data_IF_971454936912
#
_entry.id   IF_971454936912
#
_cell.length_a   1.000
_cell.length_b   1.000
_cell.length_c   1.000
_cell.angle_alpha   90.00
_cell.angle_beta   90.00
_cell.angle_gamma   90.00
#
_symmetry.space_group_name_H-M   'P 1'
#
loop_
_entity.id
_entity.type
_entity.pdbx_description
1 polymer ?
#
# COMPACT_ATOMS: atom_id res chain seq x y z
N UNK A 1 -7.88 11.99 12.36
CA UNK A 1 -7.51 10.91 11.28
C UNK A 1 -7.59 9.62 11.77
N UNK A 2 -8.06 8.55 11.13
CA UNK A 2 -8.13 6.49 11.76
C UNK A 2 -6.88 6.24 10.94
N UNK A 3 -5.85 5.45 11.74
CA UNK A 3 -5.32 4.84 11.20
C UNK A 3 -5.81 3.76 9.93
N UNK A 4 -4.52 3.13 9.58
CA UNK A 4 -5.03 2.11 7.89
C UNK A 4 -4.79 0.91 8.59
N UNK A 5 -6.10 0.15 8.27
CA UNK A 5 -6.16 -1.58 8.79
C UNK A 5 -6.27 -2.20 7.52
N UNK A 6 -5.31 -3.11 7.27
CA UNK A 6 -5.01 -3.88 5.97
C UNK A 6 -6.23 -5.51 6.68
N UNK A 7 -6.25 -6.24 5.81
CA UNK A 7 -7.12 -7.48 5.65
C UNK A 7 -6.79 -8.82 4.70
N UNK A 8 -6.99 -9.19 5.10
CA UNK A 8 -6.83 -10.53 4.48
C UNK A 8 -7.61 -10.54 2.83
N UNK A 9 -8.89 -9.88 3.12
CA UNK A 9 -9.69 -9.82 2.39
C UNK A 9 -9.36 -9.11 1.33
N UNK A 10 -9.27 -7.77 1.70
CA UNK A 10 -8.74 -6.45 1.36
C UNK A 10 -7.96 -7.05 -0.09
N UNK A 11 -6.26 -7.75 0.60
CA UNK A 11 -5.40 -7.99 0.00
C UNK A 11 -5.71 -8.91 -1.24
N UNK A 12 -6.69 -9.99 -0.99
CA UNK A 12 -7.05 -11.19 -2.21
C UNK A 12 -7.77 -9.95 -3.24
N UNK A 13 -8.87 -9.09 -3.01
CA UNK A 13 -9.81 -8.23 -3.33
C UNK A 13 -8.55 -7.41 -4.77
N UNK A 14 -7.86 -7.21 -3.86
CA UNK A 14 -6.85 -6.13 -5.43
C UNK A 14 -6.02 -7.23 -5.82
N UNK A 15 -5.61 -7.75 -5.08
CA UNK A 15 -5.11 -9.05 -6.48
C UNK A 15 -6.29 -9.42 -7.50
N UNK A 16 -6.97 -9.63 -7.15
CA UNK A 16 -7.85 -10.20 -8.08
C UNK A 16 -8.25 -9.46 -9.15
N UNK A 17 -8.43 -8.18 -8.70
CA UNK A 17 -8.98 -6.99 -9.46
C UNK A 17 -7.13 -6.70 -10.10
N UNK A 18 -6.29 -6.60 -10.06
CA UNK A 18 -5.39 -6.58 -11.17
C UNK A 18 -4.96 -8.02 -12.11
N UNK A 19 -5.21 -8.74 -11.51
CA UNK A 19 -5.21 -10.56 -12.42
C UNK A 19 -6.46 -9.88 -13.27
N UNK A 20 -7.25 -9.62 -13.47
CA UNK A 20 -8.52 -9.47 -14.09
C UNK A 20 -8.14 -7.97 -15.03
N UNK A 21 -7.29 -7.17 -14.60
CA UNK A 21 -6.92 -5.91 -15.53
C UNK A 21 -5.65 -6.88 -16.37
N UNK A 22 -4.78 -7.56 -16.22
CA UNK A 22 -3.60 -7.76 -17.12
C UNK A 22 -3.28 -9.68 -15.94
N UNK A 23 -3.46 -10.18 -16.93
CA UNK A 23 -2.76 -11.82 -16.25
C UNK A 23 -1.21 -11.56 -15.77
N UNK A 24 -0.95 -10.78 -16.29
CA UNK A 24 0.96 -11.25 -15.69
C UNK A 24 0.67 -10.34 -14.35
N UNK A 25 -0.10 -9.73 -13.72
CA UNK A 25 -0.15 -9.45 -12.08
C UNK A 25 -0.29 -10.43 -11.21
N UNK A 26 -0.30 -11.84 -11.78
CA UNK A 26 -0.03 -12.65 -10.72
C UNK A 26 1.21 -13.01 -10.33
N UNK A 27 1.59 -12.30 -11.21
CA UNK A 27 3.62 -12.30 -10.68
C UNK A 27 3.39 -11.22 -9.18
N UNK A 28 3.68 -11.69 -8.25
CA UNK A 28 3.88 -10.38 -7.14
C UNK A 28 4.24 -8.92 -7.57
N UNK A 29 5.82 -8.93 -8.39
CA UNK A 29 6.65 -8.22 -8.61
C UNK A 29 5.71 -7.18 -9.39
N UNK A 30 5.05 -8.01 -10.89
CA UNK A 30 3.97 -6.51 -11.30
C UNK A 30 3.10 -6.23 -10.49
N UNK A 31 2.35 -7.47 -9.67
CA UNK A 31 1.82 -6.33 -8.68
C UNK A 31 1.56 -5.24 -7.78
N UNK A 32 2.85 -5.34 -7.08
CA UNK A 32 3.69 -4.33 -6.47
C UNK A 32 4.06 -2.55 -7.29
N UNK A 33 4.10 -2.82 -8.60
CA UNK A 33 4.42 -2.09 -9.69
C UNK A 33 3.28 -1.52 -9.76
N UNK A 34 2.26 -2.20 -10.11
CA UNK A 34 0.82 -1.63 -10.32
C UNK A 34 0.24 -0.95 -9.05
N UNK A 35 0.32 -1.51 -7.78
CA UNK A 35 0.17 -0.53 -6.93
C UNK A 35 0.99 0.93 -7.00
N UNK A 36 2.20 1.00 -6.99
CA UNK A 36 2.96 2.10 -7.00
C UNK A 36 2.70 2.67 -8.26
N UNK A 37 2.27 2.67 -8.99
CA UNK A 37 2.01 3.40 -10.53
C UNK A 37 0.30 4.23 -10.11
N UNK A 38 -0.56 3.07 -9.14
CA UNK A 38 -1.60 3.62 -8.76
C UNK A 38 -1.69 4.93 -7.52
N UNK A 39 -0.41 4.46 -6.79
CA UNK A 39 -0.33 5.82 -5.61
C UNK A 39 0.24 7.08 -6.38
N UNK A 40 1.11 7.02 -7.57
CA UNK A 40 1.59 7.92 -8.19
C UNK A 40 0.18 8.92 -9.07
N UNK A 41 -0.37 7.89 -9.83
CA UNK A 41 -1.90 8.22 -10.38
C UNK A 41 -3.05 9.36 -9.67
N UNK A 42 -3.06 8.48 -7.87
CA UNK A 42 -4.18 9.12 -7.09
C UNK A 42 -3.70 10.40 -6.38
N UNK A 43 -1.82 10.39 -6.36
CA UNK A 43 -1.43 11.37 -5.91
C UNK A 43 -1.72 12.74 -6.90
N UNK A 44 -1.45 12.25 -8.21
CA UNK A 44 -1.55 13.79 -9.04
C UNK A 44 -3.42 14.16 -8.88
N UNK A 45 -3.95 13.54 -9.02
CA UNK A 45 -5.42 14.21 -8.54
C UNK A 45 -5.30 14.80 -7.24
N UNK A 46 -4.45 15.08 -6.33
CA UNK A 46 -5.20 15.86 -5.03
C UNK A 46 -5.14 17.18 -5.10
N UNK A 47 -5.79 17.89 -4.48
CA UNK A 47 -5.71 19.00 -4.90
C UNK A 47 -4.60 19.61 -4.76
N UNK A 48 -4.23 20.97 -5.89
CA UNK A 48 -3.26 21.89 -5.48
C UNK A 48 -3.33 22.81 -4.14
N UNK A 49 -2.18 22.92 -3.70
CA UNK A 49 -2.23 24.05 -3.33
C UNK A 49 -2.09 23.90 -1.55
N UNK A 50 -2.64 22.94 -1.18
CA UNK A 50 -3.38 22.25 0.06
C UNK A 50 -1.83 21.77 0.68
N UNK A 51 -0.87 21.17 0.27
CA UNK A 51 0.53 20.27 0.82
C UNK A 51 1.34 20.32 -0.40
N UNK A 52 2.30 19.82 0.04
CA UNK A 52 3.50 19.45 -0.78
C UNK A 52 3.09 18.07 -1.18
N UNK A 53 3.03 17.89 -2.44
CA UNK A 53 2.72 16.57 -3.14
C UNK A 53 4.01 15.62 -3.00
N UNK A 54 5.20 16.12 -3.19
CA UNK A 54 6.02 15.33 -3.57
C UNK A 54 6.83 14.94 -2.10
N UNK A 55 6.16 15.71 -0.86
CA UNK A 55 6.79 15.56 0.31
C UNK A 55 5.49 14.11 0.72
N UNK A 56 4.43 14.94 0.57
CA UNK A 56 3.74 13.48 0.65
C UNK A 56 4.16 12.26 -0.03
N UNK A 57 4.58 11.90 -0.86
CA UNK A 57 4.86 10.95 -1.59
C UNK A 57 6.15 10.55 -1.15
N UNK A 58 7.08 11.14 -0.71
CA UNK A 58 7.88 10.61 0.28
C UNK A 58 7.39 10.28 1.65
N UNK A 59 6.55 10.53 2.64
CA UNK A 59 6.10 10.41 3.72
C UNK A 59 5.57 9.08 3.33
N UNK A 60 4.44 8.94 2.13
CA UNK A 60 4.11 7.05 2.05
C UNK A 60 4.84 6.80 1.61
N UNK A 61 6.22 6.95 1.02
CA UNK A 61 7.17 5.83 0.83
C UNK A 61 8.14 5.11 2.14
N UNK A 62 8.29 6.03 3.46
CA UNK A 62 8.59 6.01 4.73
C UNK A 62 7.04 5.11 5.39
N UNK A 63 5.84 5.69 5.12
CA UNK A 63 4.90 4.49 5.39
C UNK A 63 4.63 3.10 5.18
N UNK A 64 4.91 3.35 3.79
CA UNK A 64 5.08 1.73 3.07
C UNK A 64 6.17 0.24 3.83
N UNK A 65 7.63 1.85 3.91
CA UNK A 65 7.98 0.83 4.74
C UNK A 65 8.09 0.25 6.46
N UNK A 66 7.21 1.23 6.71
CA UNK A 66 6.92 0.49 8.03
C UNK A 66 5.91 -0.49 8.04
N UNK A 67 5.43 -0.62 7.00
CA UNK A 67 4.06 -1.76 6.71
C UNK A 67 5.04 -2.93 6.28
N UNK A 68 5.93 -2.79 5.72
CA UNK A 68 6.81 -3.71 5.02
C UNK A 68 7.65 -3.88 6.13
N UNK A 69 8.51 -3.64 6.98
CA UNK A 69 8.52 -3.80 8.17
C UNK A 69 8.03 -4.80 9.10
N UNK A 70 7.19 -4.03 9.18
CA UNK A 70 5.90 -5.05 10.22
C UNK A 70 5.78 -6.67 9.66
N UNK A 71 4.93 -6.29 8.35
CA UNK A 71 5.10 -7.58 7.73
C UNK A 71 5.82 -8.47 7.82
N UNK A 72 7.41 -8.13 7.63
CA UNK A 72 8.55 -8.88 8.02
C UNK A 72 8.78 -9.70 8.99
N UNK A 73 7.80 -9.01 10.03
CA UNK A 73 8.77 -9.08 11.53
C UNK A 73 7.58 -10.29 11.76
N UNK A 74 6.12 -10.05 11.22
CA UNK A 74 5.07 -10.97 11.48
C UNK A 74 5.45 -12.38 11.08
N UNK A 75 5.95 -12.39 9.50
CA UNK A 75 6.15 -13.48 9.15
C UNK A 75 6.65 -14.58 10.27
N UNK A 76 6.89 -14.93 11.33
CA UNK A 76 6.94 -15.81 12.10
C UNK A 76 5.73 -16.29 12.16
N UNK A 77 5.58 -17.64 12.73
CA UNK A 77 4.55 -18.41 13.25
C UNK A 77 3.18 -16.87 14.35
N UNK A 78 2.75 -16.42 13.77
CA UNK A 78 1.59 -15.26 14.49
C UNK A 78 0.21 -15.71 14.29
N UNK A 79 -1.09 -15.11 14.83
CA UNK A 79 -2.21 -15.21 14.51
C UNK A 79 -2.64 -13.75 14.01
N UNK A 80 -2.04 -12.94 14.50
CA UNK A 80 -2.20 -11.66 13.69
C UNK A 80 -1.45 -10.89 12.48
N UNK A 81 -1.55 -11.11 11.60
CA UNK A 81 -0.51 -10.53 10.66
C UNK A 81 -0.72 -9.15 10.38
N UNK A 82 -1.88 -8.38 10.91
CA UNK A 82 -2.07 -6.87 10.19
C UNK A 82 -2.12 -6.14 12.00
N UNK A 83 -1.90 -4.74 11.69
CA UNK A 83 -2.23 -4.33 12.52
C UNK A 83 -3.04 -2.77 11.79
N UNK A 84 -3.16 -1.47 12.76
CA UNK A 84 -3.15 -0.32 12.49
C UNK A 84 -2.16 0.63 11.55
N UNK A 85 -2.25 1.29 10.77
CA UNK A 85 -0.78 1.86 10.42
C UNK A 85 -1.41 3.19 10.28
N UNK A 86 -0.61 4.08 10.76
CA UNK A 86 -1.05 5.81 10.53
C UNK A 86 0.19 6.48 9.75
N UNK A 87 -0.47 7.01 8.44
CA UNK A 87 0.53 7.99 7.56
C UNK A 87 1.39 8.60 8.28
N UNK A 88 3.00 9.25 8.39
CA UNK A 88 3.66 9.70 9.16
C UNK A 88 4.23 9.64 10.57
N UNK A 89 3.63 8.21 10.78
CA UNK A 89 3.72 8.57 12.34
C UNK A 89 5.47 7.27 12.57
#
# INVERSE_FOLDING_TARGET
MSGIQLSDNLIDDIREVLKKHDNTAADDMVSVQYMAACVGYFMSGLPEGQFDKKQVLMQLADFSGQVFDQMEADKKPKEDAFGVWKPGS
#
